data_IF_593468342723
#
_entry.id   IF_593468342723
#
_cell.length_a   1.000
_cell.length_b   1.000
_cell.length_c   1.000
_cell.angle_alpha   90.00
_cell.angle_beta   90.00
_cell.angle_gamma   90.00
#
_symmetry.space_group_name_H-M   'P 1'
#
loop_
_entity.id
_entity.type
_entity.pdbx_description
1 polymer ?
#
# COMPACT_ATOMS: atom_id res chain seq x y z
N UNK A 1 13.23 27.78 -27.88
CA UNK A 1 13.52 27.12 -26.82
C UNK A 1 14.25 26.18 -26.87
N UNK A 2 15.03 25.66 -27.61
CA UNK A 2 16.86 24.90 -27.47
C UNK A 2 17.59 25.39 -26.82
N UNK A 3 17.65 27.04 -26.78
CA UNK A 3 19.02 27.06 -26.06
C UNK A 3 18.20 27.64 -24.32
N UNK A 4 17.26 27.38 -23.75
CA UNK A 4 16.82 27.30 -22.55
C UNK A 4 17.37 25.71 -22.03
N UNK A 5 16.77 24.70 -23.40
CA UNK A 5 17.27 23.54 -23.04
C UNK A 5 19.35 23.21 -22.60
N UNK A 6 19.81 24.09 -23.50
CA UNK A 6 21.06 23.70 -23.61
C UNK A 6 21.46 23.92 -21.88
N UNK A 7 20.83 25.30 -21.64
CA UNK A 7 21.65 26.01 -20.30
C UNK A 7 21.00 25.22 -19.13
N UNK A 8 19.53 24.25 -18.83
CA UNK A 8 19.51 23.45 -18.44
C UNK A 8 20.24 22.04 -18.20
N UNK A 9 20.51 21.73 -19.44
CA UNK A 9 21.95 20.53 -19.46
C UNK A 9 23.22 21.29 -18.92
N UNK A 10 23.70 22.31 -19.10
CA UNK A 10 24.89 23.18 -18.75
C UNK A 10 24.61 22.74 -16.87
N UNK A 11 23.32 23.41 -16.69
CA UNK A 11 23.44 23.77 -15.32
C UNK A 11 23.18 22.61 -14.24
N UNK A 12 22.36 21.63 -14.56
CA UNK A 12 22.98 20.13 -14.09
C UNK A 12 23.99 19.13 -14.21
N UNK A 13 24.72 19.88 -15.34
CA UNK A 13 25.84 19.00 -15.31
C UNK A 13 27.07 19.55 -14.64
N UNK A 14 26.52 21.20 -14.29
CA UNK A 14 27.62 21.87 -13.49
C UNK A 14 29.22 22.71 -14.61
N UNK A 15 28.14 22.62 -15.71
CA UNK A 15 29.37 23.02 -16.58
C UNK A 15 28.67 24.87 -16.85
N UNK A 16 27.83 25.18 -16.15
CA UNK A 16 26.49 26.72 -16.75
C UNK A 16 27.64 28.04 -16.07
N UNK A 17 28.38 29.16 -17.08
CA UNK A 17 28.74 30.37 -16.99
C UNK A 17 27.71 30.98 -15.57
N UNK A 18 28.74 32.19 -15.09
CA UNK A 18 27.66 32.95 -14.04
C UNK A 18 26.65 33.70 -14.97
N UNK A 19 26.88 34.14 -16.02
CA UNK A 19 26.26 34.66 -17.03
C UNK A 19 25.19 33.98 -17.46
N UNK A 20 25.11 33.06 -17.75
CA UNK A 20 23.76 31.88 -18.50
C UNK A 20 23.14 31.50 -17.17
N UNK A 21 23.35 31.41 -15.61
CA UNK A 21 22.71 31.41 -14.69
C UNK A 21 21.70 32.87 -14.19
N UNK A 22 21.67 33.94 -15.08
CA UNK A 22 21.24 34.84 -14.61
C UNK A 22 20.27 34.85 -15.52
N UNK A 23 20.67 34.39 -16.77
CA UNK A 23 19.56 34.39 -17.56
C UNK A 23 18.24 33.17 -17.50
N UNK A 24 18.86 31.87 -16.92
CA UNK A 24 18.09 30.53 -16.45
C UNK A 24 16.80 30.91 -15.38
N UNK A 25 17.85 31.50 -14.00
CA UNK A 25 16.89 31.89 -13.00
C UNK A 25 15.83 33.15 -13.05
N UNK A 26 16.14 34.07 -14.24
CA UNK A 26 15.19 34.79 -14.98
C UNK A 26 13.96 33.96 -15.38
N UNK A 27 14.21 33.54 -16.25
CA UNK A 27 13.24 31.67 -16.75
C UNK A 27 12.47 31.26 -16.29
N UNK A 28 13.35 30.67 -14.98
CA UNK A 28 12.49 30.19 -13.63
C UNK A 28 11.60 31.33 -13.32
N UNK A 29 11.77 32.32 -12.90
CA UNK A 29 11.03 33.29 -11.94
C UNK A 29 10.05 33.33 -12.40
N UNK A 30 9.51 33.48 -13.72
CA UNK A 30 8.54 33.72 -14.78
C UNK A 30 7.08 32.65 -14.49
N UNK A 31 7.43 31.57 -13.99
CA UNK A 31 5.77 30.55 -13.45
C UNK A 31 6.62 29.72 -12.29
N UNK A 32 5.74 29.00 -11.70
CA UNK A 32 5.92 28.62 -10.62
C UNK A 32 6.17 27.00 -10.87
N UNK A 33 5.56 26.39 -12.13
CA UNK A 33 5.48 25.07 -12.94
C UNK A 33 6.79 25.54 -13.32
N UNK A 34 7.67 26.01 -13.75
CA UNK A 34 9.26 26.00 -14.51
C UNK A 34 10.13 25.73 -12.84
N UNK A 35 9.75 26.19 -12.04
CA UNK A 35 10.44 25.91 -10.75
C UNK A 35 10.50 24.76 -10.05
N UNK A 36 8.76 24.59 -9.85
CA UNK A 36 8.69 22.76 -9.46
C UNK A 36 9.60 22.03 -10.66
N UNK A 37 9.59 21.77 -11.79
CA UNK A 37 10.01 21.32 -13.27
C UNK A 37 11.16 21.45 -12.80
N UNK A 38 12.71 22.22 -12.56
CA UNK A 38 13.75 22.05 -12.51
C UNK A 38 14.33 21.04 -10.90
N UNK A 39 13.36 21.80 -9.81
CA UNK A 39 13.75 20.62 -9.17
C UNK A 39 13.55 19.17 -9.15
N UNK A 40 12.57 19.00 -9.57
CA UNK A 40 12.59 17.24 -10.15
C UNK A 40 13.32 16.87 -10.70
N UNK A 41 14.16 17.65 -12.06
CA UNK A 41 15.20 17.59 -12.73
C UNK A 41 16.63 17.56 -11.42
N UNK A 42 16.85 18.17 -10.79
CA UNK A 42 18.00 18.19 -9.61
C UNK A 42 17.78 17.01 -8.76
N UNK A 43 16.22 16.71 -8.33
CA UNK A 43 16.19 15.18 -7.83
C UNK A 43 16.86 14.05 -8.66
N UNK A 44 16.22 14.25 -10.02
CA UNK A 44 16.64 13.17 -10.56
C UNK A 44 17.84 12.76 -11.08
N UNK A 45 18.93 13.82 -11.13
CA UNK A 45 20.30 13.86 -11.29
C UNK A 45 20.88 13.76 -10.29
N UNK A 46 20.43 13.90 -9.19
CA UNK A 46 21.52 13.10 -7.75
C UNK A 46 21.06 11.64 -7.55
N UNK A 47 19.94 11.06 -8.14
CA UNK A 47 19.77 9.83 -8.03
C UNK A 47 20.60 9.42 -9.21
N UNK A 48 20.99 9.83 -9.99
CA UNK A 48 21.66 9.19 -11.21
C UNK A 48 23.04 9.10 -10.79
N UNK A 49 23.75 10.30 -10.05
CA UNK A 49 24.94 10.39 -9.62
C UNK A 49 25.20 9.59 -8.18
N UNK A 50 24.33 9.43 -7.19
CA UNK A 50 24.19 8.12 -6.23
C UNK A 50 24.63 6.69 -6.63
N UNK A 51 23.59 6.59 -8.21
CA UNK A 51 23.82 4.89 -8.45
C UNK A 51 24.86 5.18 -9.05
N UNK A 52 25.42 5.59 -9.95
CA UNK A 52 26.60 5.40 -10.73
C UNK A 52 27.83 5.61 -9.44
N UNK A 53 27.71 6.09 -7.82
CA UNK A 53 28.80 5.65 -7.65
C UNK A 53 28.67 5.04 -6.64
N UNK A 54 27.60 4.13 -6.07
CA UNK A 54 27.33 2.77 -6.17
C UNK A 54 28.03 1.75 -7.06
N UNK A 55 27.40 1.94 -8.27
CA UNK A 55 28.12 1.13 -9.49
C UNK A 55 29.90 1.23 -9.32
N UNK A 56 30.13 2.20 -9.00
CA UNK A 56 31.89 2.21 -9.20
C UNK A 56 32.37 1.54 -7.90
N UNK A 57 31.76 0.93 -7.22
CA UNK A 57 32.10 0.32 -6.05
C UNK A 57 33.00 -0.79 -6.51
N UNK A 58 34.14 -1.36 -6.52
CA UNK A 58 34.83 -2.21 -7.24
C UNK A 58 34.56 -3.14 -5.58
N UNK A 59 33.07 -3.72 -5.70
CA UNK A 59 32.99 -5.21 -4.64
C UNK A 59 33.78 -6.12 -5.01
N UNK A 60 33.89 -6.98 -5.79
CA UNK A 60 34.94 -7.76 -6.38
C UNK A 60 36.22 -7.82 -5.62
N UNK A 61 37.20 -6.53 -6.14
CA UNK A 61 38.46 -6.16 -5.59
C UNK A 61 38.10 -5.94 -3.78
N UNK A 62 37.50 -5.81 -3.47
CA UNK A 62 37.20 -5.88 -1.35
C UNK A 62 37.11 -6.40 -1.16
N UNK A 63 36.25 -7.57 -1.93
CA UNK A 63 36.07 -9.01 -1.50
C UNK A 63 37.41 -9.91 -1.42
N UNK A 64 38.43 -9.95 -2.57
CA UNK A 64 39.45 -10.20 -2.90
C UNK A 64 40.82 -9.94 -1.87
N UNK A 65 40.70 -8.47 -1.64
CA UNK A 65 41.85 -7.73 -0.74
C UNK A 65 41.25 -8.52 0.67
N UNK A 66 40.04 -8.35 1.28
CA UNK A 66 39.25 -9.22 2.74
C UNK A 66 40.03 -10.66 2.51
N UNK A 67 39.31 -11.64 1.72
CA UNK A 67 40.34 -13.06 1.68
C UNK A 67 41.38 -12.65 1.62
N UNK A 68 42.08 -12.37 1.11
CA UNK A 68 43.96 -11.93 0.92
C UNK A 68 44.20 -11.69 2.35
N UNK A 69 43.66 -10.91 3.67
CA UNK A 69 44.26 -10.63 4.54
C UNK A 69 43.49 -11.77 5.64
N UNK A 70 42.46 -12.42 5.41
CA UNK A 70 42.24 -13.53 6.13
C UNK A 70 43.11 -14.44 5.78
N UNK A 71 44.52 -14.89 6.63
CA UNK A 71 45.25 -15.98 6.06
C UNK A 71 44.66 -16.71 6.95
N UNK A 72 44.15 -18.30 6.32
CA UNK A 72 43.86 -19.53 6.94
C UNK A 72 45.35 -20.08 7.84
N UNK A 73 45.43 -19.44 9.39
CA UNK A 73 45.85 -20.22 10.18
C UNK A 73 46.12 -21.74 10.18
N UNK A 74 47.03 -22.14 9.37
CA UNK A 74 47.51 -23.40 8.87
C UNK A 74 47.72 -23.88 10.71
N UNK A 75 46.27 -24.76 10.88
CA UNK A 75 46.27 -25.44 12.25
C UNK A 75 47.60 -26.29 12.30
N UNK A 76 48.63 -26.29 13.25
CA UNK A 76 49.44 -27.22 13.89
C UNK A 76 48.87 -28.67 14.19
N UNK A 77 49.81 -29.68 13.49
CA UNK A 77 48.88 -30.87 13.58
C UNK A 77 49.05 -31.19 15.06
N UNK A 78 47.56 -31.03 15.16
CA UNK A 78 46.87 -31.67 16.63
C UNK A 78 47.30 -33.47 17.02
N UNK A 79 47.99 -33.55 18.01
CA UNK A 79 48.63 -34.49 19.08
C UNK A 79 47.32 -35.37 18.83
N UNK A 80 47.97 -36.56 18.47
CA UNK A 80 46.83 -38.09 17.93
C UNK A 80 45.96 -38.19 19.28
N UNK A 81 45.95 -37.79 20.73
CA UNK A 81 45.07 -37.56 21.69
C UNK A 81 43.94 -36.62 21.63
N UNK A 82 43.77 -35.88 20.65
CA UNK A 82 42.97 -35.03 20.06
C UNK A 82 41.84 -35.33 19.45
N UNK A 83 42.25 -36.42 18.61
CA UNK A 83 41.47 -36.90 17.17
C UNK A 83 40.42 -38.05 17.99
N UNK A 84 40.96 -38.14 19.32
CA UNK A 84 40.04 -39.20 19.96
C UNK A 84 38.89 -38.67 20.61
N UNK A 85 39.06 -37.32 21.25
CA UNK A 85 38.01 -36.55 21.37
C UNK A 85 37.22 -36.15 20.42
N UNK A 86 37.68 -35.76 19.74
CA UNK A 86 37.19 -35.19 18.05
C UNK A 86 35.94 -36.23 17.92
N UNK A 87 36.23 -37.71 17.49
CA UNK A 87 35.61 -38.19 17.24
C UNK A 87 34.55 -39.08 18.45
N UNK A 88 34.37 -38.39 19.22
CA UNK A 88 33.63 -38.37 20.44
C UNK A 88 32.33 -37.37 20.71
N UNK A 89 33.55 -36.07 20.53
CA UNK A 89 31.99 -34.89 20.62
C UNK A 89 31.83 -34.60 19.18
N UNK A 90 32.00 -34.94 17.84
CA UNK A 90 31.45 -34.31 16.92
C UNK A 90 30.27 -35.05 16.62
N UNK A 91 30.16 -36.52 16.77
CA UNK A 91 28.56 -37.45 17.06
C UNK A 91 27.96 -37.13 17.72
N UNK A 92 28.14 -36.45 18.76
CA UNK A 92 27.31 -36.21 20.28
C UNK A 92 26.92 -34.18 19.79
N UNK A 93 27.46 -33.42 19.22
CA UNK A 93 27.53 -31.92 18.62
C UNK A 93 26.54 -32.51 17.18
N UNK A 94 26.51 -33.46 16.87
CA UNK A 94 25.68 -34.29 15.49
C UNK A 94 24.32 -34.48 15.96
N UNK A 95 24.38 -35.43 17.05
CA UNK A 95 22.82 -35.94 17.46
C UNK A 95 22.65 -35.12 18.18
N UNK A 96 22.96 -33.76 18.79
CA UNK A 96 22.19 -32.97 19.76
C UNK A 96 21.85 -31.78 18.61
N UNK A 97 22.03 -30.98 17.77
CA UNK A 97 21.44 -30.79 16.62
C UNK A 97 20.78 -31.31 15.78
N UNK A 98 20.92 -32.77 15.08
CA UNK A 98 19.49 -33.58 14.72
C UNK A 98 18.23 -33.52 16.02
N UNK A 99 18.76 -33.77 17.41
CA UNK A 99 17.87 -33.53 18.17
C UNK A 99 16.96 -32.41 18.45
N UNK A 100 17.55 -31.29 18.36
CA UNK A 100 17.49 -29.91 18.69
C UNK A 100 16.32 -29.76 17.04
N UNK A 101 16.67 -30.37 16.12
CA UNK A 101 15.93 -29.34 14.68
C UNK A 101 14.49 -30.72 14.48
N UNK A 102 14.21 -31.93 15.33
CA UNK A 102 13.20 -32.56 15.55
C UNK A 102 12.58 -31.71 16.35
N UNK A 103 12.73 -31.18 17.29
CA UNK A 103 12.17 -30.57 18.41
C UNK A 103 11.53 -28.61 17.91
N UNK A 104 12.20 -28.44 16.84
CA UNK A 104 12.08 -27.18 16.43
C UNK A 104 10.70 -27.18 15.34
N UNK A 105 9.45 -26.56 15.99
CA UNK A 105 8.11 -26.73 15.03
C UNK A 105 8.60 -25.87 13.91
N UNK A 106 8.12 -26.22 13.07
CA UNK A 106 8.41 -25.62 11.80
C UNK A 106 8.01 -24.71 11.55
N UNK A 107 9.62 -23.59 11.77
CA UNK A 107 9.67 -22.21 11.53
C UNK A 107 8.31 -21.70 10.58
N UNK A 108 7.12 -20.80 10.10
CA UNK A 108 6.91 -20.95 9.15
C UNK A 108 7.55 -20.49 7.88
N UNK A 109 8.53 -21.43 7.09
CA UNK A 109 8.84 -20.72 5.89
C UNK A 109 7.99 -19.83 5.19
N UNK A 110 8.62 -18.55 5.82
CA UNK A 110 7.80 -17.59 4.69
C UNK A 110 8.90 -18.26 3.23
N UNK A 111 7.81 -18.99 2.76
CA UNK A 111 7.84 -19.00 1.11
C UNK A 111 7.51 -17.81 0.67
N UNK A 112 8.02 -17.03 0.02
CA UNK A 112 7.85 -15.89 -0.43
C UNK A 112 6.50 -16.24 -1.59
N UNK A 113 5.37 -16.43 -0.96
CA UNK A 113 4.01 -16.45 -2.02
C UNK A 113 4.51 -15.58 -2.85
N UNK A 114 4.93 -16.13 -3.90
CA UNK A 114 4.35 -15.11 -4.77
C UNK A 114 3.64 -13.66 -4.93
N UNK A 115 3.72 -13.07 -4.40
CA UNK A 115 2.40 -12.01 -4.42
C UNK A 115 2.57 -11.54 -5.16
N UNK A 116 1.11 -12.34 -6.00
CA UNK A 116 0.51 -11.83 -7.35
C UNK A 116 -0.02 -10.99 -7.33
N UNK A 117 0.44 -9.63 -8.31
CA UNK A 117 0.03 -8.48 -8.39
C UNK A 117 -1.56 -8.09 -8.18
N UNK A 118 -2.12 -7.34 -6.83
CA UNK A 118 -3.32 -6.90 -6.47
C UNK A 118 -4.28 -7.64 -7.38
N UNK A 119 -4.66 -8.50 -6.78
CA UNK A 119 -5.82 -9.56 -7.07
C UNK A 119 -6.89 -8.50 -6.84
N UNK A 120 -8.02 -8.78 -7.86
CA UNK A 120 -9.53 -7.74 -7.77
C UNK A 120 -10.19 -9.21 -7.05
N UNK A 121 -10.36 -9.35 -5.35
CA UNK A 121 -10.76 -10.25 -4.78
C UNK A 121 -11.38 -9.62 -3.30
N UNK A 122 -13.11 -9.85 -3.00
CA UNK A 122 -13.11 -9.38 -1.78
C UNK A 122 -14.35 -10.83 -1.40
N UNK A 123 -14.40 -10.52 -0.35
CA UNK A 123 -15.50 -11.48 0.54
C UNK A 123 -16.48 -10.51 1.32
N UNK A 124 -17.99 -10.49 0.46
CA UNK A 124 -19.26 -9.85 0.67
C UNK A 124 -19.42 -11.20 2.25
N UNK A 125 -19.83 -10.51 3.15
CA UNK A 125 -21.06 -10.61 4.83
C UNK A 125 -22.01 -10.25 4.41
N UNK A 126 -22.53 -10.72 4.20
CA UNK A 126 -24.19 -10.07 4.66
C UNK A 126 -25.07 -10.36 6.12
N UNK A 127 -25.60 -9.35 5.99
CA UNK A 127 -26.43 -9.83 7.37
C UNK A 127 -26.77 -10.66 8.56
N UNK A 128 -27.21 -11.67 7.35
CA UNK A 128 -27.65 -12.80 7.55
C UNK A 128 -26.23 -13.82 8.06
N UNK A 129 -25.20 -12.80 7.73
CA UNK A 129 -23.98 -14.46 7.87
C UNK A 129 -23.61 -14.92 6.91
N UNK A 130 -24.37 -15.07 5.77
CA UNK A 130 -23.79 -15.51 3.96
C UNK A 130 -22.58 -14.45 3.76
N UNK A 131 -21.62 -15.42 3.85
CA UNK A 131 -20.17 -15.33 2.76
C UNK A 131 -20.62 -15.40 1.68
N UNK A 132 -20.22 -14.58 0.60
CA UNK A 132 -19.85 -15.02 -0.77
C UNK A 132 -18.38 -14.84 -1.66
N UNK A 133 -17.78 -15.14 -2.34
CA UNK A 133 -16.38 -14.47 -2.70
C UNK A 133 -16.46 -13.75 -4.13
N UNK A 134 -16.10 -12.35 -3.79
CA UNK A 134 -16.09 -11.54 -5.15
C UNK A 134 -14.98 -11.58 -5.89
N UNK A 135 -14.95 -11.96 -7.28
CA UNK A 135 -13.51 -12.96 -7.68
C UNK A 135 -14.26 -11.38 -9.19
N UNK A 136 -13.13 -10.91 -9.54
CA UNK A 136 -13.20 -9.74 -10.61
C UNK A 136 -13.48 -10.54 -11.81
N UNK A 137 -13.97 -11.63 -12.43
CA UNK A 137 -13.92 -12.36 -13.64
C UNK A 137 -15.14 -12.23 -14.26
N UNK A 138 -16.69 -12.92 -12.90
CA UNK A 138 -18.29 -13.01 -12.83
C UNK A 138 -18.80 -11.76 -13.19
N UNK A 139 -19.58 -11.66 -14.80
CA UNK A 139 -20.97 -10.67 -14.44
C UNK A 139 -22.02 -11.64 -14.17
N UNK A 140 -22.46 -11.30 -12.77
CA UNK A 140 -23.81 -11.63 -12.27
C UNK A 140 -24.71 -10.87 -11.37
N UNK A 141 -25.88 -10.70 -11.84
CA UNK A 141 -26.77 -9.81 -11.29
C UNK A 141 -27.12 -11.23 -10.13
N UNK A 142 -27.09 -10.32 -8.98
CA UNK A 142 -27.64 -11.11 -7.79
C UNK A 142 -28.95 -10.51 -6.78
N UNK A 143 -29.91 -11.03 -6.95
CA UNK A 143 -31.14 -10.66 -6.07
C UNK A 143 -30.43 -11.13 -4.33
N UNK A 144 -30.38 -10.19 -3.75
CA UNK A 144 -29.39 -9.97 -2.47
C UNK A 144 -30.67 -10.35 -1.63
N UNK A 145 -31.98 -9.84 -1.76
CA UNK A 145 -33.21 -9.38 -1.04
C UNK A 145 -34.62 -8.97 -2.07
N UNK A 146 -35.44 -9.26 -1.62
CA UNK A 146 -36.71 -8.55 -2.45
C UNK A 146 -36.21 -7.10 -2.25
N UNK A 147 -35.23 -6.33 -2.07
CA UNK A 147 -35.56 -4.55 -1.69
C UNK A 147 -34.00 -4.04 -2.19
N UNK A 148 -33.09 -5.65 -2.60
CA UNK A 148 -31.53 -4.85 -3.54
C UNK A 148 -31.61 -6.14 -3.95
N UNK A 149 -31.20 -5.28 -5.41
CA UNK A 149 -30.07 -6.06 -6.33
C UNK A 149 -28.66 -5.84 -6.37
N UNK A 150 -27.95 -6.58 -6.37
CA UNK A 150 -26.45 -6.07 -6.81
C UNK A 150 -25.85 -6.57 -8.04
N UNK A 151 -25.11 -6.09 -9.02
CA UNK A 151 -24.73 -6.25 -10.13
C UNK A 151 -23.44 -6.37 -10.10
N UNK A 152 -22.61 -7.42 -10.23
CA UNK A 152 -21.55 -8.20 -10.00
C UNK A 152 -20.86 -7.58 -12.10
N UNK A 153 -19.47 -7.43 -11.75
CA UNK A 153 -18.57 -7.34 -12.89
C UNK A 153 -17.39 -6.09 -13.05
N UNK A 154 -16.84 -6.98 -14.14
CA UNK A 154 -15.50 -6.16 -14.26
C UNK A 154 -14.65 -5.69 -12.88
N UNK A 155 -14.48 -6.89 -12.51
CA UNK A 155 -13.80 -6.36 -10.66
C UNK A 155 -14.70 -5.52 -9.51
N UNK A 156 -16.28 -4.80 -9.85
CA UNK A 156 -16.78 -4.21 -9.25
C UNK A 156 -17.73 -4.73 -8.87
N UNK A 157 -18.62 -4.63 -7.42
CA UNK A 157 -19.85 -4.81 -7.34
C UNK A 157 -20.78 -3.11 -7.27
N UNK A 158 -21.81 -3.40 -8.01
CA UNK A 158 -23.06 -2.24 -7.73
C UNK A 158 -23.88 -2.61 -7.30
N UNK A 159 -24.66 -1.66 -5.83
CA UNK A 159 -25.35 -2.03 -4.90
C UNK A 159 -27.13 -0.98 -5.81
N UNK A 160 -27.83 -1.77 -6.45
CA UNK A 160 -29.24 -0.83 -6.66
C UNK A 160 -30.56 -1.15 -5.50
N UNK A 161 -30.95 -0.20 -5.32
CA UNK A 161 -31.99 -0.05 -4.48
C UNK A 161 -33.54 -0.75 -5.37
N UNK A 162 -34.25 -1.45 -4.94
CA UNK A 162 -34.97 -1.71 -5.45
C UNK A 162 -36.75 -1.23 -4.50
N UNK A 163 -36.35 -1.63 -3.80
CA UNK A 163 -37.47 -0.86 -2.48
C UNK A 163 -37.28 0.19 -1.32
N UNK A 164 -37.59 0.55 -0.41
CA UNK A 164 -37.34 1.51 0.75
C UNK A 164 -37.66 0.34 1.84
N UNK A 165 -36.42 0.10 2.51
CA UNK A 165 -36.69 -1.16 3.98
C UNK A 165 -37.07 -0.32 5.14
N UNK A 166 -38.06 -1.30 5.71
CA UNK A 166 -38.03 0.13 7.23
C UNK A 166 -37.12 0.00 8.44
N UNK A 167 -36.30 -1.48 7.92
CA UNK A 167 -35.32 -2.22 8.90
C UNK A 167 -33.69 -1.70 8.15
N UNK A 168 -32.62 -0.95 9.16
CA UNK A 168 -31.39 -1.45 8.47
C UNK A 168 -30.60 -1.81 8.18
N UNK A 169 -30.47 -3.03 7.40
CA UNK A 169 -29.41 -3.76 6.82
C UNK A 169 -28.38 -3.65 6.59
N UNK A 170 -27.22 -4.27 7.01
CA UNK A 170 -25.71 -3.73 6.83
C UNK A 170 -25.07 -5.08 6.15
N UNK A 171 -24.35 -4.89 4.85
CA UNK A 171 -23.75 -6.11 4.22
C UNK A 171 -21.95 -5.24 4.67
N UNK A 172 -20.88 -6.46 4.82
CA UNK A 172 -19.48 -5.56 5.40
C UNK A 172 -18.89 -6.45 4.10
N UNK A 173 -18.26 -5.68 3.12
CA UNK A 173 -16.70 -6.18 2.36
C UNK A 173 -15.59 -6.23 2.73
N UNK A 174 -15.13 -7.47 3.26
CA UNK A 174 -13.70 -7.63 3.35
C UNK A 174 -12.92 -7.96 2.40
N UNK A 175 -11.42 -7.37 2.40
CA UNK A 175 -10.91 -7.63 0.81
C UNK A 175 -9.31 -7.91 2.07
N UNK A 176 -8.99 -9.21 1.43
CA UNK A 176 -8.10 -9.86 1.98
C UNK A 176 -6.34 -9.35 2.00
N UNK A 177 -5.45 -9.90 2.37
CA UNK A 177 -4.23 -9.02 1.79
C UNK A 177 -3.77 -9.68 0.44
N UNK A 178 -3.49 -8.70 -0.31
CA UNK A 178 -3.04 -8.72 -1.83
C UNK A 178 -4.03 -8.53 -2.83
N UNK A 179 -5.27 -8.34 -2.33
CA UNK A 179 -6.49 -7.80 -2.63
C UNK A 179 -6.98 -6.65 -2.73
N UNK A 180 -7.56 -6.06 -3.63
CA UNK A 180 -8.35 -4.51 -3.98
C UNK A 180 -9.66 -5.17 -4.26
N UNK A 181 -10.77 -4.30 -4.38
CA UNK A 181 -12.18 -3.96 -4.58
C UNK A 181 -12.41 -2.85 -4.74
N UNK A 182 -12.91 -2.94 -5.62
CA UNK A 182 -14.38 -1.37 -5.68
C UNK A 182 -15.94 -2.11 -5.55
N UNK A 183 -16.39 -0.85 -4.82
CA UNK A 183 -17.61 -0.98 -4.60
C UNK A 183 -18.13 0.42 -5.04
N UNK A 184 -19.63 0.47 -5.71
CA UNK A 184 -20.50 1.70 -5.43
C UNK A 184 -21.80 1.15 -4.29
N UNK A 185 -21.80 2.31 -4.04
CA UNK A 185 -23.02 1.87 -2.92
C UNK A 185 -24.18 2.43 -3.38
N UNK A 186 -25.59 2.33 -2.95
CA UNK A 186 -26.18 2.75 -3.33
C UNK A 186 -27.07 4.42 -3.54
N UNK A 187 -26.46 4.77 -3.00
CA UNK A 187 -26.12 6.64 -3.23
C UNK A 187 -25.27 6.73 -4.28
N UNK A 188 -25.17 6.32 -5.19
CA UNK A 188 -23.74 6.05 -6.14
C UNK A 188 -22.64 6.81 -5.45
N UNK A 189 -22.09 6.64 -4.34
CA UNK A 189 -20.49 6.67 -3.75
C UNK A 189 -19.97 5.52 -4.35
N UNK A 190 -18.49 5.67 -4.98
CA UNK A 190 -17.67 4.86 -5.47
C UNK A 190 -16.88 4.61 -4.67
N UNK A 191 -16.05 3.62 -3.69
CA UNK A 191 -15.25 2.99 -3.03
C UNK A 191 -13.94 2.42 -3.49
N UNK A 192 -13.03 2.47 -3.26
CA UNK A 192 -12.19 1.79 -3.55
C UNK A 192 -11.75 0.83 -2.36
N UNK A 193 -11.35 -0.49 -2.13
CA UNK A 193 -11.08 -0.70 -1.07
C UNK A 193 -9.43 -1.79 -1.11
N UNK A 194 -8.35 -1.14 -0.22
CA UNK A 194 -7.44 -1.61 -0.61
C UNK A 194 -6.97 -2.98 0.72
N UNK A 195 -6.00 -3.69 0.18
CA UNK A 195 -6.21 -4.57 0.93
C UNK A 195 -5.58 -4.73 2.27
N UNK A 196 -6.75 -5.85 2.80
CA UNK A 196 -6.00 -5.87 4.51
C UNK A 196 -7.23 -5.38 4.91
N UNK A 197 -8.16 -4.54 4.23
CA UNK A 197 -9.71 -3.63 4.36
C UNK A 197 -10.71 -3.94 4.67
N UNK A 198 -11.80 -3.22 5.51
CA UNK A 198 -13.21 -3.58 5.43
C UNK A 198 -13.83 -2.42 5.63
N UNK A 199 -14.66 -2.34 4.72
CA UNK A 199 -15.63 -1.69 4.34
C UNK A 199 -17.65 -2.16 4.86
N UNK A 200 -17.94 -1.71 6.24
CA UNK A 200 -19.30 -2.53 6.72
C UNK A 200 -20.45 -0.71 6.34
N UNK A 201 -21.48 -1.52 5.46
CA UNK A 201 -22.29 -0.20 5.12
C UNK A 201 -23.75 -0.28 5.22
N UNK A 202 -24.90 0.18 5.14
CA UNK A 202 -26.24 -0.10 4.63
C UNK A 202 -26.27 -0.25 3.58
N UNK A 203 -27.19 -1.51 3.79
CA UNK A 203 -27.91 -1.71 1.81
C UNK A 203 -28.89 -0.23 1.19
N UNK A 204 -29.43 0.32 2.19
CA UNK A 204 -30.34 1.52 1.79
C UNK A 204 -29.92 2.65 3.27
N UNK A 205 -29.05 3.69 3.05
CA UNK A 205 -29.40 4.87 3.48
C UNK A 205 -30.07 5.27 4.10
N UNK A 206 -29.96 6.23 5.42
CA UNK A 206 -31.61 7.04 5.85
C UNK A 206 -31.23 8.34 4.83
N UNK A 207 -32.29 9.32 4.67
CA UNK A 207 -32.63 10.46 4.95
C UNK A 207 -32.04 11.77 5.26
N UNK A 208 -31.13 11.02 6.73
CA UNK A 208 -30.86 12.11 7.73
C UNK A 208 -29.08 12.34 7.73
N UNK A 209 -28.41 10.80 7.04
CA UNK A 209 -27.22 10.31 7.31
C UNK A 209 -26.67 9.73 6.64
N UNK A 210 -25.95 9.30 5.74
CA UNK A 210 -25.26 8.30 4.74
C UNK A 210 -23.88 7.59 5.57
N UNK A 211 -23.87 6.80 6.77
CA UNK A 211 -22.85 6.33 7.03
C UNK A 211 -22.45 4.97 6.81
N UNK A 212 -20.79 5.30 7.00
CA UNK A 212 -20.59 3.62 6.42
C UNK A 212 -19.15 3.26 7.74
N UNK A 213 -18.56 2.61 7.70
CA UNK A 213 -17.75 1.94 8.86
C UNK A 213 -16.64 1.37 8.24
N UNK A 214 -15.39 2.61 8.69
CA UNK A 214 -14.08 1.38 7.50
C UNK A 214 -12.96 1.11 8.72
N UNK A 215 -12.61 0.21 8.48
CA UNK A 215 -10.73 -0.56 8.96
C UNK A 215 -10.44 -0.64 8.07
N UNK A 216 -9.01 -0.43 8.31
CA UNK A 216 -8.18 -0.36 7.14
C UNK A 216 -7.98 0.79 6.42
N UNK A 217 -7.65 0.89 4.70
CA UNK A 217 -7.52 1.79 3.95
C UNK A 217 -8.85 1.84 2.70
N UNK A 218 -9.61 2.75 2.56
CA UNK A 218 -9.89 3.06 1.52
C UNK A 218 -10.11 4.59 0.90
N UNK A 219 -10.36 4.40 -0.75
CA UNK A 219 -10.66 5.93 -1.54
C UNK A 219 -11.81 5.52 -2.13
N UNK A 220 -12.25 7.58 -1.12
CA UNK A 220 -13.97 7.28 -1.07
C UNK A 220 -14.35 8.73 -2.88
N UNK A 221 -15.11 8.43 -3.79
CA UNK A 221 -15.21 9.55 -4.71
C UNK A 221 -17.09 9.32 -4.14
N UNK A 222 -17.63 10.43 -3.39
CA UNK A 222 -18.50 10.59 -2.65
C UNK A 222 -19.87 11.34 -3.47
N UNK A 223 -21.18 10.61 -3.53
CA UNK A 223 -21.87 11.25 -3.94
C UNK A 223 -22.65 12.51 -3.68
N UNK A 224 -23.01 13.72 -4.30
CA UNK A 224 -23.11 14.72 -4.29
C UNK A 224 -24.03 15.07 -3.74
N UNK A 225 -24.71 15.26 -2.36
CA UNK A 225 -25.76 15.34 -1.86
C UNK A 225 -26.32 16.29 -0.43
N UNK A 226 -26.68 17.53 -0.98
CA UNK A 226 -26.60 18.84 -0.23
C UNK A 226 -27.04 19.14 1.29
N UNK A 227 -28.36 18.00 1.28
CA UNK A 227 -29.32 17.69 2.75
C UNK A 227 -28.92 16.47 3.23
N UNK A 228 -27.85 15.62 2.61
CA UNK A 228 -27.43 14.17 3.43
C UNK A 228 -26.02 14.06 3.36
N UNK A 229 -25.41 14.52 4.39
CA UNK A 229 -23.96 14.11 4.79
C UNK A 229 -23.44 12.42 4.02
N UNK A 230 -22.23 12.32 4.18
CA UNK A 230 -21.96 11.26 3.68
C UNK A 230 -20.92 11.03 5.01
N UNK A 231 -20.66 9.81 5.94
CA UNK A 231 -20.15 10.12 7.28
C UNK A 231 -19.02 8.65 7.30
N UNK A 232 -18.27 8.84 7.21
CA UNK A 232 -16.70 7.09 7.82
C UNK A 232 -16.49 7.08 9.03
N UNK A 233 -16.99 6.29 9.56
CA UNK A 233 -16.65 6.22 10.89
C UNK A 233 -15.28 5.17 10.79
N UNK A 234 -14.26 5.43 11.75
CA UNK A 234 -13.15 4.69 11.68
C UNK A 234 -12.48 4.90 12.84
N UNK A 235 -12.89 3.81 13.99
CA UNK A 235 -12.25 3.89 14.87
C UNK A 235 -13.24 4.80 15.81
N UNK A 236 -12.74 5.57 16.39
CA UNK A 236 -13.07 6.74 17.61
C UNK A 236 -13.75 8.24 16.81
N UNK A 237 -12.95 8.16 15.05
CA UNK A 237 -12.59 9.37 14.07
C UNK A 237 -13.80 8.93 13.85
N UNK A 238 -14.64 10.82 13.11
CA UNK A 238 -16.02 10.76 11.95
C UNK A 238 -15.52 11.55 11.31
N UNK A 239 -15.66 11.01 9.95
CA UNK A 239 -14.91 11.84 8.43
C UNK A 239 -16.16 12.60 8.05
N UNK A 240 -16.89 13.32 7.76
CA UNK A 240 -18.37 14.28 7.61
C UNK A 240 -17.77 15.03 6.38
N UNK A 241 -19.08 14.68 5.14
CA UNK A 241 -18.52 15.07 3.99
C UNK A 241 -20.10 15.15 3.23
N UNK A 242 -19.88 16.43 1.86
CA UNK A 242 -21.11 16.27 1.20
C UNK A 242 -21.18 15.72 -0.34
N UNK A 243 -19.73 15.95 -0.59
CA UNK A 243 -19.09 15.41 -1.80
C UNK A 243 -18.02 15.81 -2.09
N UNK A 244 -16.81 14.80 -2.15
CA UNK A 244 -15.79 15.10 -2.31
C UNK A 244 -14.87 13.46 -2.37
N UNK A 245 -13.72 13.81 -3.00
CA UNK A 245 -12.53 12.51 -2.90
C UNK A 245 -11.74 12.81 -2.02
N UNK A 246 -11.81 11.86 -1.65
CA UNK A 246 -10.58 11.39 0.02
C UNK A 246 -10.19 9.99 0.10
N UNK A 247 -9.15 10.16 0.71
CA UNK A 247 -8.43 9.01 0.90
C UNK A 247 -8.40 8.49 2.77
N UNK A 248 -8.78 7.27 3.08
CA UNK A 248 -8.34 7.39 4.66
C UNK A 248 -7.83 6.17 4.43
N UNK A 249 -6.55 6.21 5.71
CA UNK A 249 -5.62 5.12 5.96
C UNK A 249 -5.92 4.79 7.31
N UNK A 250 -5.71 3.82 7.79
CA UNK A 250 -6.26 3.70 9.22
C UNK A 250 -5.71 2.14 9.82
N UNK A 251 -4.77 1.99 8.57
CA UNK A 251 -3.84 0.82 9.36
C UNK A 251 -2.84 1.13 10.56
N UNK A 252 -2.97 2.08 11.03
CA UNK A 252 -2.08 2.76 12.23
C UNK A 252 -2.91 3.34 13.49
N UNK A 253 -3.02 3.19 14.77
CA UNK A 253 -3.25 3.49 15.71
C UNK A 253 -3.90 5.01 15.41
N UNK A 254 -3.34 5.99 14.35
CA UNK A 254 -3.84 6.96 14.31
C UNK A 254 -4.00 7.32 12.51
N UNK A 255 -5.74 7.65 12.42
CA UNK A 255 -5.75 7.72 11.10
C UNK A 255 -5.41 8.71 10.29
N UNK A 256 -4.97 8.52 9.02
CA UNK A 256 -5.06 9.74 8.05
C UNK A 256 -5.53 9.85 6.90
N UNK A 257 -5.96 11.07 7.10
CA UNK A 257 -7.18 11.45 5.54
C UNK A 257 -6.64 12.53 4.81
N UNK A 258 -6.39 11.80 3.43
CA UNK A 258 -5.91 13.01 2.70
C UNK A 258 -7.09 13.25 1.54
N UNK A 259 -7.18 14.83 1.61
CA UNK A 259 -8.19 15.46 0.77
C UNK A 259 -7.57 15.62 -0.84
N UNK A 260 -8.56 15.18 -1.68
CA UNK A 260 -8.03 15.22 -3.19
C UNK A 260 -9.08 16.48 -3.74
N UNK A 261 -10.41 16.47 -3.16
CA UNK A 261 -11.22 17.05 -3.84
C UNK A 261 -12.28 17.55 -2.84
N UNK A 262 -12.77 19.02 -2.93
CA UNK A 262 -14.13 19.51 -2.23
C UNK A 262 -13.18 19.83 -0.41
N UNK A 263 -14.92 19.67 0.49
CA UNK A 263 -14.36 20.16 1.74
C UNK A 263 -14.70 18.63 2.66
N UNK A 264 -14.33 18.46 3.81
CA UNK A 264 -14.52 17.77 4.82
C UNK A 264 -14.22 17.86 6.02
N UNK A 265 -14.98 17.66 7.26
CA UNK A 265 -15.18 18.09 8.80
C UNK A 265 -14.55 16.91 8.95
N UNK A 266 -13.57 16.72 10.28
CA UNK A 266 -12.97 15.52 10.89
C UNK A 266 -13.13 15.46 12.57
N UNK A 267 -14.08 14.82 13.34
CA UNK A 267 -14.05 14.89 14.38
C UNK A 267 -14.02 13.90 15.17
N UNK A 268 -13.27 13.67 16.80
CA UNK A 268 -12.68 12.45 17.27
C UNK A 268 -13.14 12.88 18.69
N UNK A 269 -12.94 11.79 19.21
CA UNK A 269 -13.49 11.90 20.98
C UNK A 269 -12.55 12.47 21.69
N UNK A 270 -12.17 13.63 21.14
CA UNK A 270 -10.71 14.38 21.55
C UNK A 270 -10.59 15.95 21.31
N UNK A 271 -11.60 16.64 20.95
CA UNK A 271 -11.73 17.82 20.41
C UNK A 271 -13.02 18.65 20.85
#
# INVERSE_FOLDING_TARGET
MEYIEQLIAKYLSGTISEEEIIVLRRWIDESPGRRDFIRTLESRNDLVKKYNRYAAVDAEGAKHRFLSYVRPTVFSPFSRRVWYYAAVLVPLVMLSVWLYEKETPDSPQFTLEQVDPGATQAILIMDNGTEMALTGQEEKTIALDDSVSAQMGNGAITYRPVAKKTKAEYHTIVVPRGGEYRITLADGTCVHINAESQLRFPVTFSDKERTVRLTGEAYFEVSHRENTPFVVEVGNMRVRQYGTKFNINAYNEAPEVVLVAGSIGVSGDGG
#
